data_IF_332917165290
#
_entry.id   IF_332917165290
#
_cell.length_a   1.000
_cell.length_b   1.000
_cell.length_c   1.000
_cell.angle_alpha   90.00
_cell.angle_beta   90.00
_cell.angle_gamma   90.00
#
_symmetry.space_group_name_H-M   'P 1'
#
loop_
_entity.id
_entity.type
_entity.pdbx_description
1 polymer ?
#
# COMPACT_ATOMS: atom_id res chain seq x y z
N UNK A 1 26.43 1.13 21.87
CA UNK A 1 26.29 0.57 20.83
C UNK A 1 24.84 0.38 21.75
N UNK A 2 23.29 0.53 21.89
CA UNK A 2 21.99 0.36 21.98
C UNK A 2 22.09 -1.22 21.68
N UNK A 3 21.06 -1.96 22.70
CA UNK A 3 21.32 -3.40 22.61
C UNK A 3 19.27 -3.21 22.49
N UNK A 4 19.26 -3.77 21.01
CA UNK A 4 17.87 -3.61 20.78
C UNK A 4 17.18 -4.85 21.43
N UNK A 5 15.86 -4.57 21.86
CA UNK A 5 14.90 -5.57 22.94
C UNK A 5 14.25 -5.96 21.59
N UNK A 6 13.52 -7.27 22.26
CA UNK A 6 13.04 -8.32 21.42
C UNK A 6 13.10 -9.06 20.00
N UNK A 7 12.20 -9.22 18.97
CA UNK A 7 12.02 -10.16 18.60
C UNK A 7 12.88 -9.31 16.88
N UNK A 8 13.52 -7.84 17.21
CA UNK A 8 14.56 -7.55 15.92
C UNK A 8 15.57 -8.51 15.28
N UNK A 9 15.95 -8.85 14.09
CA UNK A 9 17.08 -9.33 13.66
C UNK A 9 18.79 -9.03 14.15
N UNK A 10 18.79 -10.06 14.22
CA UNK A 10 20.34 -9.82 15.14
C UNK A 10 21.10 -9.01 13.98
N UNK A 11 20.52 -7.98 13.77
CA UNK A 11 21.76 -7.21 12.54
C UNK A 11 21.87 -5.49 13.50
N UNK A 12 22.79 -4.69 12.83
CA UNK A 12 23.11 -3.10 13.35
C UNK A 12 22.00 -2.42 12.69
N UNK A 13 21.26 -1.94 13.78
CA UNK A 13 19.91 -0.91 13.55
C UNK A 13 21.02 0.34 13.31
N UNK A 14 20.93 0.93 12.00
CA UNK A 14 21.70 2.29 11.63
C UNK A 14 20.66 3.22 11.81
N UNK A 15 19.24 3.45 12.21
CA UNK A 15 18.88 4.51 12.55
C UNK A 15 17.70 4.27 13.45
N UNK A 16 17.25 4.40 14.34
CA UNK A 16 16.34 4.27 15.29
C UNK A 16 15.29 5.49 15.50
N UNK A 17 14.07 5.89 15.13
CA UNK A 17 13.31 6.96 15.10
C UNK A 17 11.96 6.97 15.71
N UNK A 18 12.14 7.50 16.57
CA UNK A 18 10.17 7.71 17.73
C UNK A 18 9.30 8.45 16.74
N UNK A 19 8.35 8.02 16.70
CA UNK A 19 7.03 8.61 16.19
C UNK A 19 6.76 9.73 16.63
N UNK A 20 6.52 11.30 16.25
CA UNK A 20 6.39 12.34 16.35
C UNK A 20 4.92 12.53 17.42
N UNK A 21 4.10 11.72 16.61
CA UNK A 21 2.99 11.56 17.30
C UNK A 21 2.01 10.72 17.94
N UNK A 22 2.81 9.71 17.87
CA UNK A 22 2.66 8.38 18.47
C UNK A 22 3.25 7.52 19.34
N UNK A 23 3.73 8.01 20.84
CA UNK A 23 5.31 7.82 21.58
C UNK A 23 5.44 6.21 21.46
N UNK A 24 4.14 5.36 21.46
CA UNK A 24 4.58 3.97 21.60
C UNK A 24 5.51 3.50 20.50
N UNK A 25 5.43 4.14 19.11
CA UNK A 25 5.39 3.59 17.94
C UNK A 25 7.23 3.86 17.51
N UNK A 26 8.11 3.08 17.27
CA UNK A 26 9.42 3.35 16.78
C UNK A 26 9.24 2.82 15.59
N UNK A 27 10.33 3.30 14.78
CA UNK A 27 10.67 2.76 13.82
C UNK A 27 12.39 2.40 13.95
N UNK A 28 12.72 1.64 12.83
CA UNK A 28 14.02 0.85 13.07
C UNK A 28 14.56 0.38 11.58
N UNK A 29 15.26 1.50 11.26
CA UNK A 29 16.22 1.12 9.68
C UNK A 29 16.88 -0.17 10.07
N UNK A 30 17.04 -1.39 9.41
CA UNK A 30 17.99 -1.96 9.18
C UNK A 30 18.92 -2.17 8.03
N UNK A 31 19.82 -2.95 8.11
CA UNK A 31 20.38 -3.14 6.59
C UNK A 31 19.85 -3.83 5.27
N UNK A 32 18.72 -4.65 5.64
CA UNK A 32 17.37 -5.01 4.71
C UNK A 32 16.17 -4.56 4.68
N UNK A 33 15.87 -3.84 5.78
CA UNK A 33 14.57 -2.98 5.58
C UNK A 33 14.50 -2.41 6.44
N UNK A 34 12.86 -1.52 6.84
CA UNK A 34 12.45 -1.14 7.78
C UNK A 34 11.65 -1.89 8.88
N UNK A 35 11.48 -1.64 9.84
CA UNK A 35 10.91 -2.44 11.20
C UNK A 35 9.64 -0.98 11.76
N UNK A 36 8.77 -1.44 12.28
CA UNK A 36 8.47 -0.99 13.13
C UNK A 36 7.70 -1.95 14.61
N UNK A 37 7.69 -1.31 15.70
CA UNK A 37 7.08 -1.34 17.11
C UNK A 37 6.18 -0.49 17.28
N UNK A 38 4.74 -0.94 17.42
CA UNK A 38 4.22 -0.58 17.95
C UNK A 38 3.95 -0.20 19.87
N UNK A 39 4.81 -0.91 20.43
CA UNK A 39 4.14 -1.44 21.54
C UNK A 39 6.34 -1.08 22.68
N UNK A 40 6.91 0.44 22.42
CA UNK A 40 7.67 0.84 22.92
C UNK A 40 9.11 -0.25 22.64
N UNK A 41 9.02 -1.26 21.52
CA UNK A 41 10.24 -1.75 21.07
C UNK A 41 10.28 -3.48 21.81
N UNK A 42 9.45 -3.62 22.30
CA UNK A 42 9.06 -5.36 22.82
C UNK A 42 9.12 -5.54 21.35
N UNK A 43 7.79 -5.70 20.97
CA UNK A 43 7.90 -6.77 19.43
C UNK A 43 8.00 -5.51 18.35
N UNK A 44 8.98 -6.38 16.82
CA UNK A 44 8.89 -5.69 15.73
C UNK A 44 8.62 -6.21 14.55
N UNK A 45 7.60 -5.87 13.63
CA UNK A 45 7.35 -6.14 12.28
C UNK A 45 7.91 -5.89 11.45
N UNK A 46 7.86 -6.14 10.08
CA UNK A 46 8.59 -5.70 9.29
C UNK A 46 7.57 -4.51 8.62
N UNK A 47 8.41 -3.33 8.14
CA UNK A 47 7.01 -2.28 7.37
C UNK A 47 7.36 -2.06 6.12
N UNK A 48 5.97 -2.38 5.83
CA UNK A 48 5.81 -2.43 3.93
C UNK A 48 6.49 -3.91 3.62
N UNK A 49 6.32 -4.29 2.05
CA UNK A 49 6.45 -5.52 1.40
C UNK A 49 6.94 -5.34 0.31
N UNK A 50 7.05 -3.69 -0.36
CA UNK A 50 7.55 -3.24 -1.49
C UNK A 50 8.95 -2.60 -1.57
N UNK A 51 9.76 -2.87 -0.50
CA UNK A 51 11.06 -2.28 -0.54
C UNK A 51 12.04 -3.51 -0.58
N UNK A 52 13.08 -2.88 -1.60
CA UNK A 52 13.94 -4.30 -1.96
C UNK A 52 14.82 -4.16 -0.82
N UNK A 53 15.45 -5.43 -0.42
CA UNK A 53 16.60 -5.61 0.51
C UNK A 53 17.70 -4.56 0.43
N UNK A 54 17.74 -3.90 1.10
CA UNK A 54 18.57 -2.40 1.04
C UNK A 54 19.16 -1.68 2.87
N UNK A 55 19.96 -1.51 2.78
CA UNK A 55 20.60 -0.78 3.95
C UNK A 55 19.97 0.60 4.20
N UNK A 56 19.03 0.84 5.21
CA UNK A 56 18.07 2.04 5.67
C UNK A 56 19.34 2.76 6.18
N UNK A 57 19.51 3.66 5.51
CA UNK A 57 20.60 4.61 6.35
C UNK A 57 19.68 5.79 7.08
N UNK A 58 18.96 6.38 7.06
CA UNK A 58 18.36 7.48 7.73
C UNK A 58 16.76 7.36 7.13
N UNK A 59 15.82 7.72 8.45
CA UNK A 59 14.59 7.81 8.52
C UNK A 59 13.59 9.16 8.73
N UNK A 60 12.77 9.70 8.27
CA UNK A 60 12.54 10.73 8.60
C UNK A 60 10.66 10.81 8.44
N UNK A 61 10.34 11.28 9.15
CA UNK A 61 8.73 11.68 8.89
C UNK A 61 8.08 13.06 8.69
N UNK A 62 7.48 13.03 7.71
CA UNK A 62 6.80 14.43 7.61
C UNK A 62 5.34 14.17 8.03
N UNK A 63 5.36 15.15 9.19
CA UNK A 63 4.02 15.00 10.49
C UNK A 63 2.77 15.59 9.70
N UNK A 64 3.04 16.32 8.89
CA UNK A 64 2.06 17.24 7.59
C UNK A 64 1.46 16.12 7.06
N UNK A 65 1.82 15.56 5.95
CA UNK A 65 1.41 14.64 4.92
C UNK A 65 1.04 13.44 5.75
N UNK A 66 2.08 12.60 6.91
CA UNK A 66 1.88 11.52 7.61
C UNK A 66 2.63 10.39 6.86
N UNK A 67 3.89 10.93 6.03
CA UNK A 67 4.58 9.86 5.40
C UNK A 67 6.11 9.61 6.15
N UNK A 68 6.37 8.52 6.55
CA UNK A 68 7.53 7.99 6.64
C UNK A 68 8.85 7.95 5.22
N UNK A 69 9.80 9.04 5.63
CA UNK A 69 10.47 8.51 4.07
C UNK A 69 11.96 7.58 4.79
N UNK A 70 12.16 6.78 3.95
CA UNK A 70 13.05 6.11 4.23
C UNK A 70 14.17 6.33 2.87
N UNK A 71 15.62 6.44 3.48
CA UNK A 71 16.93 6.88 2.61
C UNK A 71 17.04 5.55 2.42
N UNK A 72 18.11 4.91 1.03
CA UNK A 72 18.33 3.68 1.30
C UNK A 72 20.07 3.76 0.56
N UNK A 73 21.05 2.68 0.94
CA UNK A 73 22.11 2.86 0.23
C UNK A 73 21.74 2.24 -1.28
N UNK A 74 22.23 2.86 -2.31
CA UNK A 74 22.57 2.48 -3.84
C UNK A 74 20.93 2.52 -4.11
N UNK A 75 19.49 2.24 -3.19
CA UNK A 75 18.59 2.21 -4.27
C UNK A 75 17.47 3.42 -4.23
N UNK A 76 18.15 4.93 -3.81
CA UNK A 76 17.10 5.95 -3.66
C UNK A 76 16.50 5.81 -2.42
N UNK A 77 15.09 6.59 -2.84
CA UNK A 77 14.30 7.10 -1.81
C UNK A 77 13.43 6.06 -1.15
N UNK A 78 12.33 5.46 -0.11
CA UNK A 78 10.93 5.19 -0.12
C UNK A 78 10.61 5.87 0.74
N UNK A 79 9.20 5.86 -0.09
CA UNK A 79 7.71 6.65 1.07
C UNK A 79 6.71 5.48 1.10
N UNK A 80 6.44 5.72 2.31
CA UNK A 80 4.90 4.89 3.19
C UNK A 80 4.42 5.86 3.75
N UNK A 81 3.17 5.77 3.48
CA UNK A 81 2.01 6.89 4.31
C UNK A 81 1.66 5.63 5.45
N UNK A 82 1.32 6.58 6.99
CA UNK A 82 1.65 6.31 7.75
C UNK A 82 -0.18 6.46 8.49
N UNK A 83 -0.53 7.22 7.86
CA UNK A 83 -2.20 7.70 8.42
C UNK A 83 -2.89 6.12 8.75
N UNK A 84 -2.97 5.24 7.73
CA UNK A 84 -3.38 4.12 8.16
C UNK A 84 -2.92 3.26 9.28
N UNK A 85 -1.50 3.18 9.46
CA UNK A 85 -1.13 2.41 11.02
C UNK A 85 -1.60 3.28 11.50
N UNK A 86 -1.84 4.68 11.93
CA UNK A 86 -2.26 5.48 12.97
C UNK A 86 -3.87 5.31 13.26
N UNK A 87 -4.25 5.05 12.41
CA UNK A 87 -6.21 5.18 12.38
C UNK A 87 -6.04 3.88 13.16
N UNK A 88 -5.41 2.44 12.96
CA UNK A 88 -5.66 1.77 13.47
C UNK A 88 -5.13 1.46 14.91
N UNK A 89 -4.43 2.13 15.07
CA UNK A 89 -3.83 2.10 16.48
C UNK A 89 -4.71 3.30 17.47
N UNK A 90 -5.09 4.50 16.52
CA UNK A 90 -6.07 4.63 17.56
C UNK A 90 -7.12 4.65 17.82
N UNK A 91 -7.82 4.09 16.68
CA UNK A 91 -9.00 3.27 16.52
C UNK A 91 -9.36 1.73 17.26
N UNK A 92 -8.49 1.68 17.91
CA UNK A 92 -8.32 0.26 18.81
C UNK A 92 -8.98 -0.92 17.78
N UNK A 93 -8.94 -1.06 16.13
CA UNK A 93 -9.84 -2.08 15.59
C UNK A 93 -8.87 -3.57 15.74
N UNK A 94 -9.86 -4.13 16.12
CA UNK A 94 -9.45 -5.75 16.86
C UNK A 94 -10.34 -6.07 15.18
N UNK A 95 -9.35 -7.23 14.63
CA UNK A 95 -9.71 -7.99 13.36
C UNK A 95 -8.76 -7.64 11.95
N UNK A 96 -9.60 -8.06 11.02
CA UNK A 96 -9.09 -7.77 9.38
C UNK A 96 -9.89 -5.89 9.58
N UNK A 97 -8.97 -5.30 8.58
CA UNK A 97 -9.57 -4.11 7.87
C UNK A 97 -9.26 -3.13 7.11
N UNK A 98 -10.16 -2.46 6.07
CA UNK A 98 -9.95 -1.78 4.93
C UNK A 98 -9.65 -0.38 5.21
N UNK A 99 -8.84 0.13 4.90
CA UNK A 99 -8.76 1.69 5.64
C UNK A 99 -9.40 2.28 4.09
N UNK A 100 -9.27 3.64 4.17
CA UNK A 100 -10.25 4.60 3.44
C UNK A 100 -9.05 4.82 1.96
N UNK A 101 -9.03 4.58 0.87
CA UNK A 101 -8.41 4.73 0.20
C UNK A 101 -8.11 6.10 -0.73
N UNK A 102 -7.62 6.88 -0.91
CA UNK A 102 -7.35 8.11 -1.98
C UNK A 102 -8.19 7.91 -2.69
N UNK A 103 -8.71 9.10 -3.44
CA UNK A 103 -9.27 9.14 -4.90
C UNK A 103 -8.43 9.16 -5.56
N UNK A 104 -8.88 8.59 -6.92
CA UNK A 104 -8.23 7.99 -7.66
C UNK A 104 -7.96 8.84 -9.14
N UNK A 105 -7.20 9.48 -9.88
CA UNK A 105 -7.04 9.77 -10.54
C UNK A 105 -6.48 9.41 -12.07
N UNK A 106 -7.65 9.10 -13.44
CA UNK A 106 -7.22 8.25 -14.61
C UNK A 106 -5.97 9.57 -15.22
N UNK A 107 -5.23 8.55 -15.91
CA UNK A 107 -4.29 9.06 -16.73
C UNK A 107 -5.20 9.82 -17.98
N UNK A 108 -4.41 11.07 -18.34
CA UNK A 108 -4.61 12.35 -18.97
C UNK A 108 -5.01 11.45 -20.84
N UNK A 109 -5.80 11.72 -21.11
CA UNK A 109 -6.17 11.40 -22.73
C UNK A 109 -5.62 12.50 -23.44
N UNK A 110 -4.49 12.11 -24.38
CA UNK A 110 -3.93 12.89 -25.43
C UNK A 110 -5.36 13.41 -26.23
N UNK A 111 -5.58 14.33 -26.53
CA UNK A 111 -6.73 15.19 -27.62
C UNK A 111 -6.52 14.61 -29.70
N UNK A 112 -5.73 14.44 -30.00
CA UNK A 112 -5.09 14.57 -30.90
C UNK A 112 -4.36 12.86 -31.39
N UNK A 113 -4.24 12.38 -30.50
CA UNK A 113 -3.66 10.72 -30.91
C UNK A 113 -4.66 9.49 -29.67
N UNK A 114 -5.62 9.59 -29.43
CA UNK A 114 -6.62 8.58 -28.43
C UNK A 114 -5.33 7.94 -27.78
N UNK A 115 -4.75 8.63 -27.49
CA UNK A 115 -3.49 7.93 -26.37
C UNK A 115 -3.74 8.13 -25.25
N UNK A 116 -3.40 7.13 -24.02
CA UNK A 116 -3.44 7.11 -22.78
C UNK A 116 -1.73 7.78 -22.56
N UNK A 117 -1.76 9.25 -21.82
CA UNK A 117 -0.60 9.65 -21.38
C UNK A 117 -0.22 8.89 -20.31
N UNK A 118 1.01 7.61 -20.25
CA UNK A 118 1.11 6.52 -19.00
C UNK A 118 2.06 7.45 -18.43
N UNK A 119 3.01 8.62 -18.44
CA UNK A 119 3.39 9.14 -17.94
C UNK A 119 3.11 9.98 -16.78
N UNK A 120 1.25 10.48 -16.66
CA UNK A 120 0.66 10.50 -15.57
C UNK A 120 -0.26 9.73 -14.81
N UNK A 121 0.17 8.03 -15.15
CA UNK A 121 -0.28 7.25 -14.97
C UNK A 121 -0.18 7.16 -13.07
N UNK A 122 -0.91 7.42 -12.32
CA UNK A 122 -0.88 7.38 -10.69
C UNK A 122 -1.39 5.86 -10.27
N UNK A 123 -0.38 5.06 -9.54
CA UNK A 123 -1.30 3.86 -9.19
C UNK A 123 -1.97 4.08 -7.85
N UNK A 124 -3.02 3.90 -7.51
CA UNK A 124 -3.65 3.90 -6.66
C UNK A 124 -3.19 2.68 -5.68
N UNK A 125 -2.96 2.95 -4.03
CA UNK A 125 -2.43 2.42 -3.29
C UNK A 125 -3.58 1.43 -2.46
N UNK A 126 -4.04 0.57 -2.51
CA UNK A 126 -5.35 -0.63 -1.89
C UNK A 126 -4.48 -0.54 -0.68
N UNK A 127 -4.96 -0.39 0.27
CA UNK A 127 -4.65 -0.67 2.11
C UNK A 127 -5.49 -1.27 2.82
N UNK A 128 -4.84 -2.30 3.42
CA UNK A 128 -5.86 -2.75 4.28
C UNK A 128 -4.79 -3.60 5.29
N UNK A 129 -5.32 -3.96 7.05
CA UNK A 129 -4.76 -4.65 7.23
C UNK A 129 -5.18 -6.25 7.49
N UNK A 130 -4.67 -7.16 7.98
CA UNK A 130 -5.05 -8.78 8.08
C UNK A 130 -4.34 -9.16 9.41
N UNK A 131 -5.28 -9.98 10.09
CA UNK A 131 -5.07 -10.46 11.14
C UNK A 131 -3.70 -12.14 11.12
N UNK A 132 -4.16 -12.77 9.82
CA UNK A 132 -3.50 -13.70 9.49
C UNK A 132 -3.05 -13.61 8.23
N UNK A 133 -1.88 -14.46 7.66
CA UNK A 133 -1.53 -14.97 6.42
C UNK A 133 -2.63 -15.51 5.27
N UNK A 134 -3.61 -14.84 4.28
CA UNK A 134 -4.72 -15.89 3.62
C UNK A 134 -4.33 -15.82 2.57
N UNK A 135 -5.57 -16.39 1.14
CA UNK A 135 -5.83 -16.10 0.02
C UNK A 135 -7.00 -14.85 0.24
N UNK A 136 -6.52 -13.82 -0.08
CA UNK A 136 -7.70 -12.57 -0.39
C UNK A 136 -8.16 -12.30 -1.61
N UNK A 137 -9.36 -11.75 -2.06
CA UNK A 137 -10.05 -11.40 -3.19
C UNK A 137 -10.25 -9.96 -2.96
N UNK A 138 -9.58 -9.28 -3.76
CA UNK A 138 -10.14 -7.55 -4.05
C UNK A 138 -10.73 -7.52 -5.07
N UNK A 139 -12.11 -6.75 -5.03
CA UNK A 139 -13.13 -6.91 -6.19
C UNK A 139 -13.57 -4.88 -6.20
N UNK A 140 -13.55 -4.82 -7.49
CA UNK A 140 -14.18 -3.33 -7.48
C UNK A 140 -15.45 -3.76 -7.87
N UNK A 141 -16.66 -3.07 -7.63
CA UNK A 141 -18.28 -2.89 -8.03
C UNK A 141 -18.95 -1.79 -8.44
N UNK A 142 -19.44 -1.17 -9.22
CA UNK A 142 -20.17 -0.63 -9.67
C UNK A 142 -21.28 0.00 -8.74
N UNK A 143 -21.89 1.06 -9.22
CA UNK A 143 -23.11 1.36 -8.54
C UNK A 143 -24.35 0.27 -8.97
N UNK A 144 -24.23 -0.39 -10.15
CA UNK A 144 -25.25 -1.54 -10.52
C UNK A 144 -25.04 -2.88 -9.51
N UNK A 145 -24.29 -2.85 -9.07
CA UNK A 145 -23.78 -4.17 -7.95
C UNK A 145 -22.75 -5.05 -9.38
N UNK A 146 -22.37 -4.80 -10.43
CA UNK A 146 -21.14 -5.61 -11.37
C UNK A 146 -19.89 -5.21 -11.16
N UNK A 147 -19.24 -6.64 -10.96
CA UNK A 147 -17.88 -6.94 -10.75
C UNK A 147 -17.21 -6.38 -12.32
N UNK A 148 -16.32 -5.03 -11.70
CA UNK A 148 -15.56 -4.37 -12.81
C UNK A 148 -14.45 -4.86 -12.80
N UNK A 149 -13.65 -5.30 -11.79
CA UNK A 149 -12.25 -5.49 -11.45
C UNK A 149 -11.93 -6.48 -10.39
N UNK A 150 -11.50 -7.48 -11.08
CA UNK A 150 -10.78 -8.19 -9.84
C UNK A 150 -9.26 -8.86 -9.80
N UNK A 151 -8.81 -9.38 -8.06
CA UNK A 151 -7.55 -9.80 -8.31
C UNK A 151 -8.06 -10.85 -7.04
N UNK A 152 -6.87 -11.75 -7.15
CA UNK A 152 -6.07 -13.11 -5.94
C UNK A 152 -4.90 -13.08 -5.64
N UNK A 153 -4.68 -12.58 -4.46
CA UNK A 153 -3.64 -13.04 -4.36
C UNK A 153 -3.16 -13.52 -2.47
N UNK A 154 -2.20 -13.81 -2.05
CA UNK A 154 -2.12 -13.93 -0.82
C UNK A 154 -0.94 -13.22 -0.13
N UNK A 155 -2.27 -12.45 1.00
CA UNK A 155 -2.10 -11.40 1.79
C UNK A 155 -1.39 -12.28 3.50
N UNK A 156 -0.35 -11.53 3.71
CA UNK A 156 0.60 -11.57 4.95
C UNK A 156 -0.17 -11.12 6.29
N UNK A 157 -0.10 -11.32 7.47
CA UNK A 157 -0.36 -10.94 8.50
C UNK A 157 0.14 -9.50 8.83
N UNK A 158 -0.55 -8.66 8.58
CA UNK A 158 -0.15 -7.15 9.31
C UNK A 158 -0.51 -6.50 8.00
N UNK A 159 0.52 -5.41 8.00
CA UNK A 159 -0.04 -4.22 6.72
C UNK A 159 0.37 -4.59 5.71
N UNK A 160 -0.82 -4.76 4.76
CA UNK A 160 -1.00 -4.89 3.11
C UNK A 160 -1.02 -3.49 2.78
N UNK A 161 -0.30 -3.86 1.21
CA UNK A 161 -0.29 -2.72 0.21
C UNK A 161 -0.48 -3.09 -1.44
N UNK A 162 -1.50 -2.94 -1.53
CA UNK A 162 -1.64 -3.24 -3.07
C UNK A 162 -1.43 -2.15 -4.20
N UNK A 163 -0.65 -2.22 -5.07
CA UNK A 163 -0.46 -0.72 -6.21
C UNK A 163 -1.42 -1.42 -7.44
N UNK A 164 -2.31 -0.82 -7.64
CA UNK A 164 -3.13 -0.63 -8.64
C UNK A 164 -3.03 0.53 -10.16
N UNK A 165 -3.11 0.04 -10.86
CA UNK A 165 -2.87 0.78 -12.03
C UNK A 165 -4.06 1.48 -12.48
N UNK A 166 -5.60 1.06 -12.37
CA UNK A 166 -6.88 1.11 -12.54
C UNK A 166 -7.30 0.68 -14.02
N UNK A 167 -6.27 -0.25 -14.45
CA UNK A 167 -6.35 -0.97 -15.51
C UNK A 167 -7.58 -2.37 -15.20
N UNK A 168 -8.89 -2.45 -16.17
CA UNK A 168 -10.18 -3.54 -15.90
C UNK A 168 -9.30 -4.21 -16.56
N UNK A 169 -9.14 -3.83 -18.05
CA UNK A 169 -8.90 -5.19 -18.98
C UNK A 169 -7.49 -4.59 -19.85
N UNK A 170 -6.69 -5.85 -20.30
CA UNK A 170 -6.02 -5.80 -21.61
C UNK A 170 -6.70 -6.07 -22.87
N UNK A 171 -6.61 -5.15 -23.63
CA UNK A 171 -7.36 -5.55 -25.11
C UNK A 171 -6.03 -5.97 -25.70
N UNK A 172 -6.01 -7.05 -26.35
CA UNK A 172 -5.02 -7.80 -27.45
C UNK A 172 -5.69 -8.45 -28.71
N UNK A 173 -5.03 -8.13 -29.77
CA UNK A 173 -5.14 -9.22 -31.10
C UNK A 173 -4.48 -9.58 -31.96
N UNK A 174 -4.67 -10.61 -32.65
CA UNK A 174 -3.62 -11.48 -33.46
C UNK A 174 -3.38 -10.26 -34.91
N UNK A 175 -4.44 -9.50 -35.14
CA UNK A 175 -4.32 -8.71 -36.33
C UNK A 175 -3.64 -7.90 -36.68
N UNK A 176 -2.94 -7.50 -37.72
CA UNK A 176 -1.46 -7.03 -37.86
C UNK A 176 -1.53 -5.74 -37.71
N UNK A 177 -2.49 -4.95 -38.05
CA UNK A 177 -2.89 -4.35 -38.00
C UNK A 177 -3.57 -3.15 -36.48
N UNK A 178 -3.78 -3.93 -35.74
CA UNK A 178 -4.24 -3.90 -33.86
C UNK A 178 -3.19 -3.42 -33.31
N UNK A 179 -3.74 -2.08 -32.54
CA UNK A 179 -2.93 -2.07 -31.79
C UNK A 179 -3.39 -2.17 -30.13
N UNK A 180 -2.21 -3.32 -29.37
CA UNK A 180 -3.02 -3.32 -28.16
C UNK A 180 -3.17 -2.59 -27.21
N UNK A 181 -4.13 -2.04 -26.27
CA UNK A 181 -4.59 -1.11 -25.41
C UNK A 181 -4.95 -1.38 -24.58
N UNK A 182 -4.86 -0.38 -23.42
CA UNK A 182 -5.02 -0.94 -21.56
C UNK A 182 -6.71 0.11 -21.47
N UNK A 183 -7.34 -0.82 -21.40
CA UNK A 183 -8.58 -0.63 -20.67
C UNK A 183 -8.90 0.20 -19.55
N UNK A 184 -8.92 1.56 -18.78
CA UNK A 184 -9.18 1.96 -18.12
C UNK A 184 -10.41 1.64 -17.13
N UNK A 185 -10.64 1.45 -16.01
CA UNK A 185 -11.87 1.74 -15.55
C UNK A 185 -12.67 3.56 -15.67
N UNK A 186 -13.98 3.06 -15.75
CA UNK A 186 -14.40 4.96 -15.95
C UNK A 186 -14.25 5.68 -15.10
N UNK A 187 -14.89 7.21 -15.13
CA UNK A 187 -15.16 8.06 -13.78
C UNK A 187 -16.29 7.37 -13.14
N UNK A 188 -16.38 7.83 -12.18
CA UNK A 188 -17.15 7.51 -11.13
C UNK A 188 -17.13 7.00 -9.65
N UNK A 189 -18.29 6.69 -8.44
CA UNK A 189 -18.19 5.77 -7.38
C UNK A 189 -18.06 4.23 -7.65
N UNK A 190 -17.58 3.74 -7.03
CA UNK A 190 -17.41 2.29 -6.59
C UNK A 190 -17.60 2.05 -5.08
N UNK A 191 -17.48 0.54 -4.73
CA UNK A 191 -17.51 0.03 -3.83
C UNK A 191 -15.79 -1.07 -4.00
N UNK A 192 -15.14 -0.68 -3.13
CA UNK A 192 -14.16 -1.66 -2.89
C UNK A 192 -14.52 -2.69 -1.76
N UNK A 193 -14.09 -3.93 -2.01
CA UNK A 193 -14.29 -4.55 -1.32
C UNK A 193 -13.43 -6.08 -1.37
N UNK A 194 -12.82 -6.18 0.29
CA UNK A 194 -11.72 -7.04 0.25
C UNK A 194 -12.97 -9.07 0.93
N UNK A 195 -13.07 -9.34 0.13
CA UNK A 195 -13.26 -11.04 0.78
C UNK A 195 -12.08 -11.89 1.17
N UNK A 196 -11.83 -11.94 2.58
CA UNK A 196 -10.88 -13.46 3.05
C UNK A 196 -12.00 -13.97 3.57
N UNK A 197 -11.65 -14.91 4.09
CA UNK A 197 -12.12 -16.37 4.50
C UNK A 197 -13.53 -16.48 5.76
N UNK A 198 -12.91 -15.57 6.26
CA UNK A 198 -13.59 -14.72 7.47
C UNK A 198 -14.71 -13.65 7.48
N UNK A 199 -14.29 -12.92 6.56
CA UNK A 199 -14.89 -11.06 6.82
C UNK A 199 -15.02 -10.85 5.03
N UNK A 200 -15.82 -9.89 4.88
CA UNK A 200 -15.83 -9.22 4.15
C UNK A 200 -15.79 -7.53 3.97
N UNK A 201 -14.47 -6.74 3.63
CA UNK A 201 -14.70 -5.78 4.10
C UNK A 201 -15.30 -5.31 3.02
N UNK A 202 -15.27 -3.57 3.17
CA UNK A 202 -16.11 -2.84 1.96
C UNK A 202 -15.77 -1.42 2.17
N UNK A 203 -15.03 0.22 1.37
CA UNK A 203 -14.92 0.80 1.37
C UNK A 203 -15.53 1.25 0.07
N UNK A 204 -15.75 2.51 0.43
CA UNK A 204 -15.92 3.69 -1.21
C UNK A 204 -14.83 3.73 -1.64
N UNK A 205 -14.78 3.96 -2.96
CA UNK A 205 -13.83 4.37 -3.93
C UNK A 205 -14.16 5.56 -4.99
N UNK A 206 -13.81 6.72 -4.91
CA UNK A 206 -13.93 7.59 -6.05
C UNK A 206 -12.80 7.43 -7.44
N UNK A 207 -13.05 7.60 -8.56
CA UNK A 207 -12.72 7.94 -9.42
C UNK A 207 -12.58 9.45 -10.25
N UNK A 208 -12.17 10.09 -10.67
CA UNK A 208 -11.57 11.06 -10.99
C UNK A 208 -10.77 11.12 -12.59
#
# INVERSE_FOLDING_TARGET
MEKTTGNLPSEVAYVIKEDPTHENILYAGLYRAVYISTDRGTSWSLLGKNMPAAAVSDLEIDVQSGDLVASTHGRGIYKLNLIPIYEKITLNKVGDFLFDQPIAKLPFQDNNQNGVNYRTLTKVPITFWMTKSELVTIRLVNDKGENVWSIEFIAKRGYNQYRWNMISNHVESPLPYFINYNQFIGKGMYQLQIKTSTANLTTSFEVE
#
